data_IF_790709345025
#
_entry.id   IF_790709345025
#
_cell.length_a   1.000
_cell.length_b   1.000
_cell.length_c   1.000
_cell.angle_alpha   90.00
_cell.angle_beta   90.00
_cell.angle_gamma   90.00
#
_symmetry.space_group_name_H-M   'P 1'
#
loop_
_entity.id
_entity.type
_entity.pdbx_description
1 polymer ?
#
# COMPACT_ATOMS: atom_id res chain seq x y z
N UNK A 1 -20.41 25.36 -7.03
CA UNK A 1 -20.24 24.37 -5.75
C UNK A 1 -18.79 24.43 -5.71
N UNK A 2 -18.23 24.94 -4.56
CA UNK A 2 -16.85 24.67 -4.00
C UNK A 2 -16.80 23.03 -3.99
N UNK A 3 -15.56 22.39 -5.01
CA UNK A 3 -15.16 21.31 -4.75
C UNK A 3 -14.19 21.15 -3.53
N UNK A 4 -14.97 20.33 -2.88
CA UNK A 4 -13.98 19.92 -1.36
C UNK A 4 -12.89 20.16 -1.46
N UNK A 5 -12.08 20.53 -0.46
CA UNK A 5 -10.30 20.01 -1.04
C UNK A 5 -10.24 18.70 -0.99
N UNK A 6 -9.86 18.41 -2.55
CA UNK A 6 -9.53 17.12 -3.13
C UNK A 6 -8.14 16.66 -2.39
N UNK A 7 -7.77 15.58 -2.13
CA UNK A 7 -6.90 14.88 -1.49
C UNK A 7 -5.96 14.26 -3.15
N UNK A 8 -4.78 15.15 -3.55
CA UNK A 8 -4.23 15.03 -5.15
C UNK A 8 -3.50 13.46 -4.49
N UNK A 9 -4.09 12.13 -5.15
CA UNK A 9 -3.38 11.06 -4.58
C UNK A 9 -2.67 10.77 -5.99
N UNK A 10 -1.03 11.10 -5.61
CA UNK A 10 -0.60 10.22 -6.57
C UNK A 10 -0.08 9.01 -6.35
N UNK A 11 -1.12 8.00 -7.15
CA UNK A 11 -1.18 6.76 -6.83
C UNK A 11 -0.96 6.24 -8.39
N UNK A 12 -0.10 5.30 -9.12
CA UNK A 12 -0.63 4.54 -9.87
C UNK A 12 -2.00 3.57 -10.10
N UNK A 13 -2.80 3.30 -10.65
CA UNK A 13 -3.81 2.85 -10.84
C UNK A 13 -3.82 1.28 -10.27
N UNK A 14 -2.43 0.98 -11.07
CA UNK A 14 -2.25 -0.59 -11.25
C UNK A 14 -1.49 -1.20 -9.76
N UNK A 15 -0.72 -0.27 -9.05
CA UNK A 15 -0.45 -0.66 -7.51
C UNK A 15 -1.82 -0.52 -6.70
N UNK A 16 -2.65 -0.02 -7.04
CA UNK A 16 -4.23 0.20 -6.12
C UNK A 16 -4.79 -0.86 -6.65
N UNK A 17 -5.19 -1.62 -8.08
CA UNK A 17 -5.68 -2.47 -7.98
C UNK A 17 -5.13 -3.70 -7.64
N UNK A 18 -4.05 -4.03 -7.76
CA UNK A 18 -3.10 -4.93 -6.95
C UNK A 18 -3.83 -4.98 -5.29
N UNK A 19 -3.64 -4.58 -4.68
CA UNK A 19 -4.08 -3.96 -3.29
C UNK A 19 -5.11 -4.43 -3.10
N UNK A 20 -6.47 -3.86 -3.80
CA UNK A 20 -7.50 -4.35 -3.63
C UNK A 20 -7.69 -5.76 -3.94
N UNK A 21 -7.14 -6.53 -5.09
CA UNK A 21 -7.42 -7.87 -5.32
C UNK A 21 -6.65 -7.99 -3.99
N UNK A 22 -5.49 -8.47 -3.84
CA UNK A 22 -5.08 -8.78 -2.41
C UNK A 22 -6.01 -9.06 -1.27
N UNK A 23 -6.31 -7.65 -0.40
CA UNK A 23 -7.47 -7.52 -0.19
C UNK A 23 -8.68 -8.37 -0.17
N UNK A 24 -9.36 -8.40 -0.89
CA UNK A 24 -10.70 -9.10 -1.29
C UNK A 24 -10.22 -10.81 -1.30
N UNK A 25 -9.10 -10.85 -1.79
CA UNK A 25 -8.61 -12.30 -1.78
C UNK A 25 -8.61 -13.24 -0.13
N UNK A 26 -7.79 -11.80 0.64
CA UNK A 26 -7.89 -12.59 2.19
C UNK A 26 -9.77 -12.36 3.00
N UNK A 27 -10.30 -11.55 2.69
CA UNK A 27 -11.22 -11.42 2.53
C UNK A 27 -12.48 -12.58 2.00
N UNK A 28 -12.14 -13.22 0.90
CA UNK A 28 -12.89 -13.85 0.18
C UNK A 28 -13.78 -13.36 -0.29
N UNK A 29 -14.19 -14.41 -1.51
CA UNK A 29 -15.27 -13.85 -2.88
C UNK A 29 -16.59 -13.59 -2.52
N UNK A 30 -16.99 -14.37 -1.52
CA UNK A 30 -18.01 -14.97 -1.21
C UNK A 30 -18.54 -13.18 0.13
N UNK A 31 -17.96 -13.18 0.61
CA UNK A 31 -18.04 -11.68 1.83
C UNK A 31 -18.32 -10.94 0.91
N UNK A 32 -17.16 -10.35 -0.33
CA UNK A 32 -17.01 -9.07 -1.07
C UNK A 32 -18.30 -9.15 -1.54
N UNK A 33 -19.22 -10.28 -2.52
CA UNK A 33 -19.92 -10.34 -3.09
C UNK A 33 -21.19 -9.90 -2.49
N UNK A 34 -21.56 -10.01 -1.24
CA UNK A 34 -22.69 -10.04 -0.72
C UNK A 34 -22.18 -8.48 -0.15
N UNK A 35 -21.04 -7.75 0.17
CA UNK A 35 -21.00 -6.71 0.85
C UNK A 35 -21.51 -5.65 -0.60
N UNK A 36 -20.86 -5.96 -1.67
CA UNK A 36 -21.43 -5.56 -2.85
C UNK A 36 -21.98 -5.49 -3.55
N UNK A 37 -23.22 -6.12 -3.04
CA UNK A 37 -24.85 -6.31 -3.85
C UNK A 37 -24.61 -7.24 -5.06
N UNK A 38 -23.32 -7.96 -4.99
CA UNK A 38 -22.47 -8.82 -6.61
C UNK A 38 -23.20 -10.37 -6.47
N UNK A 39 -23.70 -10.81 -6.89
CA UNK A 39 -24.01 -12.23 -7.13
C UNK A 39 -23.09 -13.12 -7.38
N UNK A 40 -22.77 -13.99 -6.58
CA UNK A 40 -21.57 -14.62 -6.23
C UNK A 40 -21.12 -15.58 -7.50
N UNK A 41 -21.90 -15.85 -8.39
CA UNK A 41 -21.43 -16.48 -9.84
C UNK A 41 -20.95 -15.64 -10.60
N UNK A 42 -21.42 -14.01 -10.44
CA UNK A 42 -20.96 -12.78 -11.54
C UNK A 42 -19.90 -12.35 -10.48
N UNK A 43 -19.20 -12.46 -9.60
CA UNK A 43 -18.57 -11.67 -8.72
C UNK A 43 -16.87 -12.03 -9.38
N UNK A 44 -16.74 -12.93 -9.94
CA UNK A 44 -15.67 -12.94 -10.36
C UNK A 44 -15.28 -12.07 -11.88
N UNK A 45 -16.56 -11.96 -12.57
CA UNK A 45 -16.67 -11.09 -14.11
C UNK A 45 -16.59 -9.81 -13.05
N UNK A 46 -17.27 -9.16 -12.27
CA UNK A 46 -17.47 -8.07 -11.76
C UNK A 46 -16.04 -7.70 -11.49
N UNK A 47 -15.90 -8.34 -10.50
CA UNK A 47 -14.91 -7.64 -9.65
C UNK A 47 -13.71 -6.70 -10.06
N UNK A 48 -13.28 -7.35 -11.52
CA UNK A 48 -12.07 -7.20 -12.03
C UNK A 48 -12.63 -5.38 -12.46
N UNK A 49 -13.71 -5.67 -13.03
CA UNK A 49 -14.32 -4.26 -13.31
C UNK A 49 -14.43 -3.07 -12.73
N UNK A 50 -14.81 -3.67 -11.16
CA UNK A 50 -15.49 -2.75 -10.17
C UNK A 50 -14.05 -2.02 -9.90
N UNK A 51 -12.93 -2.75 -9.79
CA UNK A 51 -11.82 -1.96 -8.90
C UNK A 51 -10.62 -1.57 -10.00
N UNK A 52 -11.26 -1.90 -11.63
CA UNK A 52 -10.36 -0.84 -12.25
C UNK A 52 -11.05 0.10 -12.52
N UNK A 53 -12.31 0.82 -12.20
CA UNK A 53 -13.16 1.53 -12.59
C UNK A 53 -12.89 2.37 -11.36
N UNK A 54 -12.60 1.78 -10.06
CA UNK A 54 -12.83 2.53 -8.89
C UNK A 54 -11.08 3.25 -8.54
N UNK A 55 -10.37 2.32 -9.24
CA UNK A 55 -8.77 2.98 -9.15
C UNK A 55 -8.27 4.34 -9.88
N UNK A 56 -9.36 3.93 -11.09
CA UNK A 56 -9.12 4.93 -12.51
C UNK A 56 -9.73 5.87 -11.83
N UNK A 57 -10.77 5.93 -10.93
CA UNK A 57 -11.55 7.03 -10.93
C UNK A 57 -10.59 7.91 -9.50
N UNK A 58 -10.14 7.28 -8.57
CA UNK A 58 -9.38 7.29 -7.51
C UNK A 58 -8.31 8.48 -7.98
N UNK A 59 -7.31 7.92 -8.78
CA UNK A 59 -6.27 8.40 -9.20
C UNK A 59 -6.41 9.53 -10.30
N UNK A 60 -7.55 9.83 -11.24
CA UNK A 60 -8.22 10.73 -11.69
C UNK A 60 -9.10 11.82 -11.07
N UNK A 61 -9.78 12.05 -9.63
CA UNK A 61 -10.55 12.82 -9.19
C UNK A 61 -9.89 12.31 -7.44
N UNK A 62 -9.08 11.83 -7.81
CA UNK A 62 -8.65 11.72 -5.76
C UNK A 62 -9.57 11.78 -4.77
N UNK A 63 -9.62 11.56 -3.67
CA UNK A 63 -10.76 11.93 -2.33
C UNK A 63 -11.01 12.64 -1.62
N UNK A 64 -11.93 12.93 -1.55
CA UNK A 64 -12.57 14.20 -0.58
C UNK A 64 -11.23 14.18 0.70
N UNK A 65 -11.12 15.22 1.48
CA UNK A 65 -10.48 15.10 2.23
C UNK A 65 -11.57 14.54 3.73
N UNK A 66 -12.49 15.26 3.27
CA UNK A 66 -13.61 15.06 5.02
C UNK A 66 -13.97 13.15 4.55
N UNK A 67 -13.86 12.64 3.62
CA UNK A 67 -14.16 11.11 3.78
C UNK A 67 -12.86 10.01 4.34
N UNK A 68 -11.58 11.06 4.10
CA UNK A 68 -10.14 10.00 4.53
C UNK A 68 -10.20 10.69 6.19
N UNK A 69 -10.43 9.00 7.14
CA UNK A 69 -10.49 9.09 8.31
C UNK A 69 -9.08 8.84 8.29
N UNK A 70 -8.24 9.79 8.80
CA UNK A 70 -6.72 9.32 9.02
C UNK A 70 -6.72 8.71 10.54
N UNK A 71 -6.58 7.81 11.02
CA UNK A 71 -5.91 7.99 12.54
C UNK A 71 -4.79 8.85 13.20
N UNK A 72 -5.27 9.36 13.80
CA UNK A 72 -4.46 10.90 14.09
C UNK A 72 -2.79 10.24 14.25
N UNK A 73 -2.17 9.12 14.59
CA UNK A 73 -1.47 8.34 14.97
C UNK A 73 -0.52 7.63 13.10
N UNK A 74 -1.02 7.81 12.25
CA UNK A 74 -0.48 6.96 11.51
C UNK A 74 -0.20 7.60 9.88
N UNK A 75 0.66 8.83 9.97
CA UNK A 75 1.49 9.17 9.65
C UNK A 75 3.10 8.19 9.28
N UNK A 76 2.71 7.31 8.12
CA UNK A 76 3.99 6.77 7.56
C UNK A 76 4.89 7.42 6.75
N UNK A 77 5.81 7.91 6.69
CA UNK A 77 6.58 8.73 5.86
C UNK A 77 7.83 7.42 5.38
N UNK A 78 7.95 7.25 4.31
CA UNK A 78 8.61 6.07 3.36
C UNK A 78 10.11 7.46 2.77
N UNK A 79 11.24 7.27 3.44
CA UNK A 79 12.55 8.05 3.34
C UNK A 79 13.56 6.55 2.14
N UNK A 80 13.77 7.42 1.33
CA UNK A 80 14.76 6.18 0.71
C UNK A 80 16.04 6.46 0.54
N UNK A 81 16.80 6.12 -0.35
CA UNK A 81 18.15 6.38 -0.51
C UNK A 81 19.22 6.92 0.45
N UNK A 82 20.43 7.83 0.19
CA UNK A 82 20.55 8.92 0.87
C UNK A 82 20.66 8.68 2.51
N UNK A 83 19.25 9.72 2.29
CA UNK A 83 18.43 10.55 3.09
C UNK A 83 18.09 9.51 4.10
N UNK A 84 17.52 7.98 3.95
CA UNK A 84 17.15 7.33 4.51
C UNK A 84 18.75 6.97 5.85
N UNK A 85 19.85 6.38 4.92
CA UNK A 85 20.79 6.52 5.48
C UNK A 85 21.31 6.85 6.55
N UNK A 86 20.96 8.34 6.60
CA UNK A 86 21.69 9.73 7.36
C UNK A 86 20.51 9.71 8.48
N UNK A 87 19.13 9.19 8.28
CA UNK A 87 18.72 9.23 9.27
C UNK A 87 18.88 8.19 10.48
N UNK A 88 19.04 7.00 9.21
CA UNK A 88 19.13 5.93 10.56
C UNK A 88 20.31 5.55 10.79
N UNK A 89 21.25 6.54 10.94
CA UNK A 89 22.97 6.91 11.38
C UNK A 89 22.48 8.00 12.79
N UNK A 90 21.54 9.28 12.57
CA UNK A 90 21.07 10.20 13.28
C UNK A 90 19.95 9.31 14.35
N UNK A 91 19.38 8.11 14.23
CA UNK A 91 18.59 7.62 15.36
C UNK A 91 19.32 6.46 16.08
N UNK A 92 20.37 5.91 15.46
CA UNK A 92 21.18 5.18 16.18
C UNK A 92 21.96 6.24 17.61
N UNK A 93 22.46 6.80 16.89
CA UNK A 93 23.66 7.63 17.89
C UNK A 93 22.48 8.06 18.74
N UNK A 94 21.06 8.27 18.62
CA UNK A 94 20.23 8.89 20.00
C UNK A 94 19.87 7.65 20.40
N UNK A 95 20.38 6.49 20.05
CA UNK A 95 19.53 4.87 20.91
C UNK A 95 18.62 4.43 20.41
N UNK A 96 17.75 5.15 19.49
CA UNK A 96 16.36 5.00 19.27
C UNK A 96 16.12 4.20 18.35
N UNK A 97 17.23 3.31 17.39
CA UNK A 97 17.38 1.88 16.74
C UNK A 97 18.53 1.37 17.12
N UNK A 98 18.65 -0.20 17.09
CA UNK A 98 19.49 -1.11 16.59
C UNK A 98 19.51 -1.82 15.41
N UNK A 99 20.64 -1.71 14.83
CA UNK A 99 20.98 -2.57 13.28
C UNK A 99 20.63 -4.56 14.55
N UNK A 100 20.09 -5.01 13.83
CA UNK A 100 20.03 -6.34 14.19
C UNK A 100 21.27 -6.88 12.95
N UNK A 101 22.30 -7.32 13.15
CA UNK A 101 23.39 -8.22 12.69
C UNK A 101 22.87 -9.31 12.24
N UNK A 102 22.37 -10.01 11.35
CA UNK A 102 21.42 -10.96 10.81
C UNK A 102 22.07 -11.13 9.45
N UNK A 103 23.13 -11.63 9.17
CA UNK A 103 23.36 -12.99 8.06
C UNK A 103 23.75 -12.09 6.84
N UNK A 104 25.01 -11.16 6.68
CA UNK A 104 25.69 -10.92 5.73
C UNK A 104 26.96 -11.96 5.46
N UNK A 105 27.62 -12.64 6.70
CA UNK A 105 28.83 -13.05 7.00
C UNK A 105 28.40 -14.54 6.23
N UNK A 106 27.25 -15.23 5.80
CA UNK A 106 27.19 -16.62 5.30
C UNK A 106 27.13 -16.73 4.32
N UNK A 107 26.63 -15.80 2.83
CA UNK A 107 26.66 -15.60 1.67
C UNK A 107 27.73 -15.59 0.63
N UNK A 108 28.79 -15.18 1.41
CA UNK A 108 30.48 -14.86 0.45
C UNK A 108 30.97 -16.32 0.56
N UNK A 109 30.98 -17.10 1.52
CA UNK A 109 31.52 -18.47 1.79
C UNK A 109 30.90 -19.75 0.77
N UNK A 110 30.05 -19.56 0.23
CA UNK A 110 29.07 -20.50 -0.34
C UNK A 110 29.54 -20.31 -2.19
N UNK A 111 29.85 -19.44 -2.55
CA UNK A 111 30.05 -19.06 -4.04
C UNK A 111 31.36 -19.50 -4.56
N UNK A 112 32.28 -19.81 -3.75
CA UNK A 112 33.31 -19.83 -4.12
C UNK A 112 34.02 -21.18 -4.66
N UNK A 113 32.75 -22.28 -4.61
CA UNK A 113 33.03 -23.71 -4.73
C UNK A 113 31.86 -24.43 -5.71
N UNK A 114 31.84 -24.01 -6.72
CA UNK A 114 31.61 -25.22 -8.05
C UNK A 114 32.02 -24.34 -9.38
#
# INVERSE_FOLDING_TARGET
MDYAKTINITCKPEILESYFFKRMLDEGNNSFASEMGIHPTASSREKNRIFKLACKAIAHYGLPADAVSMPENSRSVVIEGDYAERLIRALERKGKVKRNASNLAQDEAQIELL
#
